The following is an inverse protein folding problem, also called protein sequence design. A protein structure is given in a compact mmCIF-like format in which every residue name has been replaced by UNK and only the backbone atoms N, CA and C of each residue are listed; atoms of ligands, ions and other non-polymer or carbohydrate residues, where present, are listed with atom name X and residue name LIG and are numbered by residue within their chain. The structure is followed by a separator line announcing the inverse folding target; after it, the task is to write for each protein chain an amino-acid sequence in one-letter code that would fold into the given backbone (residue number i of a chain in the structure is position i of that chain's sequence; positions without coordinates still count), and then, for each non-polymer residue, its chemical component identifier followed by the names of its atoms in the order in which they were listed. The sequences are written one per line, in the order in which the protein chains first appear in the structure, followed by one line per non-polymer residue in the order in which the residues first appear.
data_IF_954054488388
#
_entry.id   IF_954054488388
#
_cell.length_a   1.000
_cell.length_b   1.000
_cell.length_c   1.000
_cell.angle_alpha   90.00
_cell.angle_beta   90.00
_cell.angle_gamma   90.00
#
_symmetry.space_group_name_H-M   'P 1'
#
loop_
_entity.id
_entity.type
_entity.pdbx_description
1 polymer ?
#
# COMPACT_ATOMS: atom_id res chain seq x y z
N UNK A 1 25.73 -13.66 -17.68
CA UNK A 1 24.90 -12.60 -16.99
C UNK A 1 26.15 -11.84 -17.93
N UNK A 2 27.44 -11.68 -18.27
CA UNK A 2 28.00 -10.67 -18.64
C UNK A 2 28.33 -10.43 -20.58
N UNK A 3 27.66 -11.51 -21.11
CA UNK A 3 27.52 -10.96 -22.64
C UNK A 3 26.04 -11.04 -22.68
N UNK A 4 25.09 -10.83 -21.95
CA UNK A 4 23.86 -10.40 -21.80
C UNK A 4 23.59 -8.82 -21.48
N UNK A 5 24.42 -8.23 -21.09
CA UNK A 5 25.27 -6.92 -20.17
C UNK A 5 25.42 -6.27 -21.29
N UNK A 6 26.45 -7.08 -22.17
CA UNK A 6 27.10 -6.43 -23.23
C UNK A 6 26.04 -6.05 -24.70
N UNK A 7 25.63 -6.89 -24.70
CA UNK A 7 24.24 -6.86 -25.89
C UNK A 7 23.83 -5.75 -25.38
N UNK A 8 22.93 -5.45 -24.32
CA UNK A 8 21.87 -4.24 -23.84
C UNK A 8 22.55 -2.81 -23.41
N UNK A 9 23.53 -2.82 -23.49
CA UNK A 9 24.42 -1.74 -23.32
C UNK A 9 24.54 -1.01 -24.80
N UNK A 10 23.75 -1.49 -25.90
CA UNK A 10 24.00 -1.24 -27.33
C UNK A 10 22.87 -0.70 -27.58
N UNK A 11 21.19 -0.99 -26.79
CA UNK A 11 20.33 -0.21 -27.16
C UNK A 11 19.64 0.89 -26.40
N UNK A 12 18.50 1.39 -26.94
CA UNK A 12 18.18 2.46 -25.96
C UNK A 12 17.53 1.87 -24.84
N UNK A 13 17.19 2.54 -23.67
CA UNK A 13 16.82 2.07 -22.49
C UNK A 13 15.16 1.59 -22.77
N UNK A 14 14.82 1.97 -23.23
CA UNK A 14 13.03 1.18 -23.24
C UNK A 14 13.06 -0.42 -24.42
N UNK A 15 14.41 -0.52 -25.24
CA UNK A 15 14.50 -1.67 -25.68
C UNK A 15 15.71 -2.89 -24.97
N UNK A 16 16.30 -1.81 -24.30
CA UNK A 16 16.93 -2.69 -23.00
C UNK A 16 16.20 -3.46 -21.93
N UNK A 17 15.22 -2.29 -21.22
CA UNK A 17 14.00 -3.00 -21.06
C UNK A 17 13.55 -4.07 -20.82
N UNK A 18 13.06 -4.18 -22.36
CA UNK A 18 12.19 -5.62 -22.97
C UNK A 18 12.54 -6.06 -23.09
N UNK A 19 13.65 -6.10 -23.34
CA UNK A 19 15.01 -7.55 -23.66
C UNK A 19 15.36 -7.99 -22.26
N UNK A 20 15.78 -7.16 -21.33
CA UNK A 20 16.05 -7.28 -19.76
C UNK A 20 14.90 -8.39 -19.60
N UNK A 21 13.34 -7.66 -19.68
CA UNK A 21 12.33 -8.88 -19.15
C UNK A 21 12.39 -10.01 -19.95
N UNK A 22 12.16 -9.97 -21.32
CA UNK A 22 12.30 -11.38 -22.26
C UNK A 22 13.50 -12.31 -21.74
N UNK A 23 14.70 -11.92 -21.17
CA UNK A 23 15.59 -12.71 -20.90
C UNK A 23 15.63 -13.22 -19.39
N UNK A 24 14.94 -12.64 -18.43
CA UNK A 24 14.53 -12.99 -17.33
C UNK A 24 13.16 -14.35 -17.09
N UNK A 25 12.14 -14.11 -17.96
CA UNK A 25 11.50 -14.90 -18.58
C UNK A 25 11.96 -16.32 -19.03
N UNK A 26 13.26 -16.24 -20.04
CA UNK A 26 13.50 -17.25 -20.00
C UNK A 26 13.77 -18.24 -19.13
N UNK A 27 15.05 -17.00 -18.58
CA UNK A 27 15.93 -17.71 -17.11
C UNK A 27 15.01 -18.35 -16.09
N UNK A 28 14.33 -17.85 -15.79
CA UNK A 28 13.01 -18.15 -14.40
C UNK A 28 12.35 -19.14 -15.09
N UNK A 29 11.67 -19.20 -16.56
CA UNK A 29 10.81 -20.38 -16.83
C UNK A 29 11.95 -21.25 -16.93
N UNK A 30 13.13 -21.30 -17.13
CA UNK A 30 14.46 -22.90 -17.20
C UNK A 30 14.11 -22.89 -15.90
N UNK A 31 14.37 -22.03 -14.59
CA UNK A 31 14.55 -22.50 -13.81
C UNK A 31 13.78 -23.28 -12.87
N UNK A 32 12.30 -22.89 -13.35
CA UNK A 32 11.54 -23.85 -12.49
C UNK A 32 10.67 -24.81 -13.03
N UNK A 33 11.23 -25.28 -14.09
CA UNK A 33 11.54 -26.53 -14.69
C UNK A 33 12.37 -27.47 -13.98
N UNK A 34 13.57 -26.73 -13.62
CA UNK A 34 15.18 -27.67 -12.90
C UNK A 34 15.17 -27.67 -11.62
N UNK A 35 14.50 -26.51 -10.57
CA UNK A 35 14.70 -27.02 -9.23
C UNK A 35 13.45 -26.12 -8.82
N UNK A 36 13.28 -26.91 -7.48
CA UNK A 36 11.67 -26.58 -6.39
C UNK A 36 11.63 -25.29 -5.56
N UNK A 37 12.83 -24.64 -5.39
CA UNK A 37 13.19 -23.21 -5.20
C UNK A 37 13.59 -22.05 -6.15
N UNK A 38 13.15 -21.76 -6.74
CA UNK A 38 13.80 -20.68 -7.52
C UNK A 38 14.54 -19.00 -6.83
N UNK A 39 16.00 -19.02 -7.44
CA UNK A 39 16.61 -18.04 -6.74
C UNK A 39 16.70 -16.70 -7.31
N UNK A 40 16.39 -15.87 -7.09
CA UNK A 40 16.95 -14.35 -7.68
C UNK A 40 18.69 -14.44 -7.30
N UNK A 41 19.35 -14.79 -8.60
CA UNK A 41 20.77 -14.39 -8.34
C UNK A 41 21.20 -12.72 -8.16
N UNK A 42 22.36 -12.62 -7.95
CA UNK A 42 22.92 -11.33 -7.42
C UNK A 42 22.89 -10.44 -8.95
N UNK A 43 23.35 -11.48 -9.93
CA UNK A 43 23.80 -11.01 -11.82
C UNK A 43 22.31 -10.69 -11.78
N UNK A 44 21.01 -11.27 -11.46
CA UNK A 44 20.03 -11.02 -12.38
C UNK A 44 18.97 -9.71 -11.43
N UNK A 45 19.39 -9.32 -10.16
CA UNK A 45 19.40 -8.19 -9.39
C UNK A 45 19.89 -6.81 -9.84
N UNK A 46 21.60 -7.09 -10.56
CA UNK A 46 22.19 -5.78 -10.45
C UNK A 46 22.06 -5.45 -12.56
N UNK A 47 21.56 -6.60 -13.41
CA UNK A 47 21.11 -6.36 -14.70
C UNK A 47 19.47 -5.29 -14.30
N UNK A 48 18.83 -5.59 -13.72
CA UNK A 48 17.33 -5.17 -13.43
C UNK A 48 17.65 -3.98 -12.74
N UNK A 49 18.62 -2.90 -11.54
CA UNK A 49 19.01 -2.20 -11.44
C UNK A 49 19.66 -1.22 -12.33
N UNK A 50 20.76 -1.92 -13.18
CA UNK A 50 20.92 -1.27 -14.13
C UNK A 50 20.86 -0.52 -16.02
N UNK A 51 19.59 -1.38 -15.95
CA UNK A 51 18.33 -1.43 -17.43
C UNK A 51 17.38 -1.10 -17.27
N UNK A 52 16.82 -1.47 -15.58
CA UNK A 52 15.29 -1.33 -15.39
C UNK A 52 15.17 0.18 -14.32
N UNK A 53 16.23 0.30 -13.37
CA UNK A 53 15.51 1.44 -12.28
C UNK A 53 17.06 2.18 -12.97
N UNK A 54 18.00 2.36 -13.78
CA UNK A 54 18.80 2.61 -14.61
C UNK A 54 19.67 3.76 -13.10
N UNK A 55 19.63 2.68 -11.95
CA UNK A 55 20.88 3.27 -10.97
C UNK A 55 22.27 2.80 -11.47
N UNK A 56 23.39 3.64 -11.10
CA UNK A 56 24.79 3.70 -12.20
C UNK A 56 25.46 2.49 -11.05
N UNK A 57 26.35 1.90 -11.78
CA UNK A 57 27.10 0.98 -10.98
C UNK A 57 28.58 1.78 -10.77
N UNK A 58 28.72 2.91 -11.63
CA UNK A 58 29.61 3.28 -11.16
C UNK A 58 29.37 4.87 -10.68
N UNK A 59 29.86 5.40 -9.70
CA UNK A 59 29.81 6.69 -8.81
C UNK A 59 30.15 7.87 -9.49
N UNK A 60 30.73 7.83 -10.52
CA UNK A 60 31.31 8.96 -11.71
C UNK A 60 30.17 9.00 -12.73
N UNK A 61 29.31 8.33 -13.09
CA UNK A 61 28.43 8.30 -13.66
C UNK A 61 27.42 8.78 -14.30
N UNK A 62 26.54 10.43 -14.37
CA UNK A 62 25.65 10.45 -13.79
C UNK A 62 24.04 9.79 -14.38
N UNK A 63 23.45 9.49 -13.37
CA UNK A 63 22.39 9.06 -13.80
C UNK A 63 20.96 9.19 -14.92
N UNK A 64 21.68 8.67 -16.04
CA UNK A 64 20.73 8.69 -17.42
C UNK A 64 18.88 8.66 -16.71
N UNK A 65 19.00 9.41 -16.11
CA UNK A 65 17.20 9.28 -15.67
C UNK A 65 15.88 9.01 -16.75
N UNK A 66 14.89 8.32 -16.71
CA UNK A 66 14.37 8.30 -17.45
C UNK A 66 13.22 10.27 -17.72
N UNK A 67 13.11 9.94 -18.42
CA UNK A 67 11.64 11.32 -18.51
C UNK A 67 10.56 10.98 -18.36
N UNK A 68 9.76 11.03 -18.05
CA UNK A 68 8.30 11.01 -17.84
C UNK A 68 7.27 10.25 -19.07
N UNK A 69 7.66 10.05 -20.12
CA UNK A 69 7.34 9.55 -21.23
C UNK A 69 7.60 8.31 -21.71
N UNK A 70 8.87 8.44 -21.16
CA UNK A 70 9.72 7.09 -20.99
C UNK A 70 9.58 6.44 -20.15
N UNK A 71 8.75 6.40 -18.95
CA UNK A 71 8.80 6.16 -17.70
C UNK A 71 7.45 5.20 -17.64
N UNK A 72 6.51 5.97 -17.96
CA UNK A 72 5.43 5.27 -18.69
C UNK A 72 5.13 4.47 -19.47
N UNK A 73 5.91 4.78 -20.84
CA UNK A 73 6.13 3.41 -21.91
C UNK A 73 6.80 2.30 -20.56
N UNK A 74 7.54 2.57 -19.98
CA UNK A 74 7.96 1.62 -19.13
C UNK A 74 7.20 0.64 -18.43
N UNK A 75 6.24 1.46 -17.97
CA UNK A 75 5.31 1.20 -17.18
C UNK A 75 3.83 0.10 -18.36
N UNK A 76 4.02 0.72 -19.30
CA UNK A 76 3.07 -0.14 -20.13
C UNK A 76 4.29 -1.47 -20.88
N UNK A 77 4.79 -1.14 -21.11
CA UNK A 77 5.81 -2.57 -21.44
C UNK A 77 5.64 -3.74 -20.33
N UNK A 78 6.04 -3.30 -19.10
CA UNK A 78 5.19 -4.00 -17.30
C UNK A 78 4.39 -4.68 -17.47
N UNK A 79 3.51 -3.85 -17.95
CA UNK A 79 2.05 -3.91 -17.72
C UNK A 79 1.73 -5.11 -19.43
N UNK A 80 2.02 -5.25 -20.03
CA UNK A 80 2.07 -5.83 -21.35
C UNK A 80 2.68 -7.40 -21.10
N UNK A 81 3.85 -6.98 -20.11
CA UNK A 81 4.25 -8.48 -20.20
C UNK A 81 3.58 -9.66 -18.95
N UNK A 82 3.49 -8.50 -17.98
CA UNK A 82 2.81 -9.37 -16.48
C UNK A 82 1.50 -9.71 -17.11
N UNK A 83 0.61 -8.91 -18.48
CA UNK A 83 -0.57 -9.73 -18.58
C UNK A 83 -0.17 -11.06 -19.76
N UNK A 84 0.73 -10.95 -20.46
CA UNK A 84 0.86 -11.84 -21.71
C UNK A 84 1.83 -13.16 -20.70
N UNK A 85 2.36 -12.86 -19.86
CA UNK A 85 2.95 -14.40 -19.22
C UNK A 85 1.60 -15.16 -18.45
N UNK A 86 1.81 -16.18 -19.11
CA UNK A 86 0.70 -17.54 -18.65
C UNK A 86 1.12 -17.90 -17.59
N UNK A 87 2.45 -18.14 -16.95
CA UNK A 87 2.41 -19.03 -15.75
C UNK A 87 2.95 -18.13 -14.32
N UNK A 88 1.91 -18.26 -13.27
CA UNK A 88 1.75 -17.29 -12.48
C UNK A 88 2.96 -17.11 -11.82
N UNK A 89 3.65 -18.18 -11.60
CA UNK A 89 5.10 -18.79 -10.92
C UNK A 89 6.38 -17.80 -11.41
N UNK A 90 5.90 -17.33 -13.18
CA UNK A 90 7.33 -16.62 -13.29
C UNK A 90 6.86 -15.02 -13.42
N UNK A 91 5.75 -14.74 -13.10
CA UNK A 91 5.12 -13.68 -12.99
C UNK A 91 5.89 -13.62 -11.48
N UNK A 92 5.33 -13.85 -10.51
CA UNK A 92 5.43 -13.83 -9.31
C UNK A 92 7.27 -13.54 -8.97
N UNK A 93 8.06 -14.38 -9.53
CA UNK A 93 9.30 -14.31 -9.20
C UNK A 93 10.16 -13.46 -10.12
N UNK A 94 9.16 -13.07 -11.03
CA UNK A 94 10.31 -11.66 -11.96
C UNK A 94 9.56 -10.96 -11.35
N UNK A 95 8.46 -10.20 -10.35
CA UNK A 95 8.03 -9.16 -9.64
C UNK A 95 8.93 -9.03 -8.48
N UNK A 96 9.00 -10.37 -8.02
CA UNK A 96 10.01 -10.26 -6.37
C UNK A 96 11.55 -9.46 -7.40
N UNK A 97 11.92 -10.38 -8.12
CA UNK A 97 13.27 -9.31 -8.91
C UNK A 97 13.59 -8.41 -8.71
N UNK A 98 11.96 -7.88 -9.51
CA UNK A 98 12.22 -6.22 -9.79
C UNK A 98 11.72 -5.51 -8.40
N UNK A 99 10.84 -6.04 -8.10
CA UNK A 99 10.18 -4.77 -6.51
C UNK A 99 10.83 -5.11 -4.70
N UNK A 100 11.24 -6.68 -4.53
CA UNK A 100 11.72 -7.32 -3.39
C UNK A 100 13.05 -6.42 -2.85
N UNK A 101 12.84 -5.41 -1.83
CA UNK A 101 13.76 -4.41 -1.15
C UNK A 101 15.06 -5.07 -1.18
N UNK A 102 16.50 -4.78 -1.43
CA UNK A 102 17.68 -5.47 -1.75
C UNK A 102 18.61 -4.43 -0.39
N UNK A 103 17.85 -3.83 0.13
CA UNK A 103 18.59 -2.54 1.25
C UNK A 103 19.58 -1.68 0.58
N UNK A 104 19.41 -1.26 -0.55
CA UNK A 104 20.27 -0.54 -0.87
C UNK A 104 19.60 1.06 -1.71
N UNK A 105 20.67 1.40 -2.44
CA UNK A 105 20.09 3.06 -3.13
C UNK A 105 19.06 2.63 -4.26
N UNK A 106 19.00 1.48 -4.56
CA UNK A 106 17.99 1.27 -5.73
C UNK A 106 16.44 1.21 -5.15
N UNK A 107 16.19 1.01 -4.10
CA UNK A 107 14.88 0.57 -3.74
C UNK A 107 13.91 1.46 -3.47
N UNK A 108 14.81 2.66 -3.48
CA UNK A 108 13.37 4.42 -3.61
C UNK A 108 12.73 4.07 -5.04
N UNK A 109 13.34 3.89 -6.12
CA UNK A 109 13.40 3.85 -7.02
C UNK A 109 12.53 2.99 -7.33
N UNK A 110 13.14 1.35 -7.10
CA UNK A 110 12.03 0.41 -7.04
C UNK A 110 10.47 0.52 -6.30
N UNK A 111 10.26 1.04 -5.04
CA UNK A 111 9.42 1.67 -4.84
C UNK A 111 8.52 2.80 -5.36
N UNK A 112 9.00 3.64 -6.13
CA UNK A 112 8.65 4.48 -7.10
C UNK A 112 7.68 3.92 -8.03
N UNK A 113 8.56 2.88 -9.14
CA UNK A 113 8.03 2.70 -9.97
C UNK A 113 6.93 1.20 -9.43
N UNK A 114 7.17 0.70 -8.42
CA UNK A 114 6.13 -0.25 -8.00
C UNK A 114 5.11 0.79 -7.56
N UNK A 115 5.00 1.72 -7.01
CA UNK A 115 3.60 2.41 -6.47
C UNK A 115 2.78 2.64 -8.02
N UNK A 116 3.63 3.27 -9.07
CA UNK A 116 3.32 3.74 -10.65
C UNK A 116 2.27 2.50 -10.80
N UNK A 117 3.42 1.19 -10.95
CA UNK A 117 2.61 0.75 -11.77
C UNK A 117 1.48 -0.31 -11.05
N UNK A 118 1.54 -0.36 -9.99
CA UNK A 118 0.12 -0.93 -9.02
C UNK A 118 -0.72 0.26 -9.19
N UNK A 119 -0.34 1.27 -9.67
CA UNK A 119 -1.59 2.59 -9.35
C UNK A 119 -1.93 2.01 -10.81
N UNK A 120 -1.21 2.09 -11.70
CA UNK A 120 -1.48 2.09 -13.13
C UNK A 120 -2.73 0.70 -13.44
N UNK A 121 -2.54 -0.41 -12.55
CA UNK A 121 -2.71 -1.75 -12.73
C UNK A 121 -4.18 -1.48 -11.87
N UNK A 122 -4.13 -0.36 -11.04
CA UNK A 122 -5.60 -0.55 -10.75
C UNK A 122 -6.46 -0.10 -11.75
N UNK A 123 -5.93 1.46 -12.18
CA UNK A 123 -6.85 2.14 -13.38
C UNK A 123 -7.35 1.47 -14.53
N UNK A 124 -6.50 0.81 -14.92
CA UNK A 124 -6.85 -0.15 -16.14
C UNK A 124 -7.31 -1.90 -15.86
N UNK A 125 -7.31 -2.10 -15.25
CA UNK A 125 -8.15 -3.11 -14.16
C UNK A 125 -6.53 -4.48 -14.80
N UNK A 126 -5.49 -4.43 -14.29
CA UNK A 126 -4.37 -5.72 -14.42
C UNK A 126 -4.58 -6.84 -13.59
N UNK A 127 -5.15 -7.18 -13.17
CA UNK A 127 -5.45 -8.39 -12.45
C UNK A 127 -4.07 -8.87 -11.96
N UNK A 128 -3.22 -9.58 -13.18
CA UNK A 128 -1.88 -10.55 -12.87
C UNK A 128 -1.23 -9.68 -12.06
N UNK A 129 -1.08 -8.16 -12.43
CA UNK A 129 0.15 -7.03 -11.79
C UNK A 129 -0.44 -7.42 -10.14
N UNK A 130 -2.16 -6.95 -9.89
CA UNK A 130 -2.89 -6.83 -8.76
C UNK A 130 -2.52 -7.94 -7.70
N UNK A 131 -2.45 -9.65 -8.36
CA UNK A 131 -1.96 -10.57 -7.80
C UNK A 131 -0.74 -10.94 -7.45
N UNK A 132 0.09 -10.37 -8.01
CA UNK A 132 1.62 -10.39 -7.58
C UNK A 132 2.10 -9.26 -6.64
N UNK A 133 0.99 -8.22 -6.36
CA UNK A 133 1.36 -6.86 -5.76
C UNK A 133 0.59 -7.62 -3.88
N UNK A 134 -0.43 -8.67 -4.39
CA UNK A 134 -0.99 -9.29 -2.91
C UNK A 134 0.07 -9.95 -2.59
N UNK A 135 0.89 -10.53 -3.30
CA UNK A 135 1.72 -11.71 -2.84
C UNK A 135 3.06 -10.71 -2.51
N UNK A 136 3.33 -10.10 -2.87
CA UNK A 136 4.66 -8.89 -2.34
C UNK A 136 4.38 -8.16 -1.16
N UNK A 137 2.88 -7.73 -1.08
CA UNK A 137 2.64 -7.36 0.49
C UNK A 137 2.41 -7.89 1.41
N UNK A 138 1.77 -9.58 1.03
CA UNK A 138 1.91 -10.31 2.37
C UNK A 138 3.62 -10.74 2.84
N UNK A 139 4.50 -10.60 1.99
CA UNK A 139 5.82 -11.23 1.97
C UNK A 139 6.58 -9.96 2.50
N UNK A 140 6.99 -8.84 2.14
CA UNK A 140 7.36 -7.67 2.49
C UNK A 140 7.39 -6.95 3.98
N UNK A 141 8.23 -6.44 4.26
CA UNK A 141 8.47 -5.70 5.84
C UNK A 141 7.43 -4.20 5.61
N UNK A 142 7.02 -4.43 6.62
CA UNK A 142 5.32 -3.62 6.91
C UNK A 142 5.96 -2.06 6.20
N UNK A 143 6.87 -1.83 6.73
CA UNK A 143 7.19 -0.73 6.09
C UNK A 143 7.15 -0.02 4.78
N UNK A 144 7.60 -1.69 3.90
CA UNK A 144 7.37 -1.06 2.32
C UNK A 144 6.02 -1.37 2.25
N UNK A 145 5.16 -2.08 2.66
CA UNK A 145 3.65 -2.25 2.53
C UNK A 145 2.77 -1.05 2.44
N UNK A 146 3.08 -0.05 3.78
CA UNK A 146 2.44 1.04 4.40
C UNK A 146 2.89 2.13 3.04
N UNK A 147 4.13 2.47 2.15
CA UNK A 147 4.72 2.91 1.61
C UNK A 147 3.89 3.09 0.01
N UNK A 148 3.77 1.55 -0.26
CA UNK A 148 3.01 1.48 -1.48
C UNK A 148 1.09 1.63 -1.18
N UNK A 149 0.75 1.37 0.37
CA UNK A 149 -0.42 1.46 0.18
C UNK A 149 -0.53 3.22 0.63
N UNK A 150 -0.27 3.65 0.85
CA UNK A 150 -0.26 5.59 1.30
C UNK A 150 0.14 5.94 -0.47
N UNK A 151 0.99 5.73 -1.19
CA UNK A 151 0.25 6.16 -2.75
C UNK A 151 -0.49 5.79 -3.24
N UNK A 152 -1.31 4.72 -3.10
CA UNK A 152 -2.74 4.41 -3.40
C UNK A 152 -3.69 5.16 -3.29
N UNK A 153 -3.57 5.45 -2.16
CA UNK A 153 -4.61 6.03 -0.69
C UNK A 153 -4.45 7.91 -1.52
N UNK A 154 -3.10 8.08 -1.96
CA UNK A 154 -2.80 9.33 -2.26
C UNK A 154 -3.74 9.72 -3.73
N UNK A 155 -3.55 8.56 -4.81
CA UNK A 155 -3.99 8.43 -6.14
C UNK A 155 -5.21 8.42 -6.03
N UNK A 156 -6.01 7.38 -5.05
CA UNK A 156 -7.62 7.03 -5.14
C UNK A 156 -8.69 7.90 -4.61
N UNK A 157 -7.80 8.13 -3.16
CA UNK A 157 -8.80 8.56 -2.10
C UNK A 157 -8.55 10.13 -1.92
N UNK A 158 -6.96 10.42 -2.19
CA UNK A 158 -7.01 12.26 -2.01
C UNK A 158 -6.70 13.51 -3.14
N UNK A 159 -6.24 12.68 -4.17
CA UNK A 159 -5.68 13.45 -4.94
C UNK A 159 -6.65 14.01 -6.14
N UNK A 160 -7.68 12.65 -6.96
CA UNK A 160 -8.36 12.88 -7.73
C UNK A 160 -9.95 12.80 -7.08
N UNK A 161 -10.98 13.84 -7.29
CA UNK A 161 -12.06 13.04 -6.68
C UNK A 161 -12.86 12.45 -7.77
N UNK A 162 -13.53 11.46 -7.16
CA UNK A 162 -14.13 10.20 -7.99
C UNK A 162 -13.14 9.31 -8.42
N UNK A 163 -11.98 9.24 -8.25
CA UNK A 163 -11.29 8.03 -7.72
C UNK A 163 -11.40 6.81 -7.16
N UNK A 164 -11.79 7.16 -6.34
CA UNK A 164 -12.22 6.32 -4.87
C UNK A 164 -13.24 5.19 -5.75
N UNK A 165 -13.77 5.49 -6.56
CA UNK A 165 -14.90 3.92 -7.26
C UNK A 165 -14.02 2.88 -8.46
N UNK A 166 -12.90 3.50 -9.36
CA UNK A 166 -12.19 2.46 -10.05
C UNK A 166 -11.15 1.70 -8.91
N UNK A 167 -10.99 2.02 -7.60
CA UNK A 167 -10.08 1.42 -6.53
C UNK A 167 -11.11 0.45 -5.88
N UNK A 168 -12.26 1.01 -5.66
CA UNK A 168 -13.59 0.12 -5.01
C UNK A 168 -14.05 -1.04 -6.11
N UNK A 169 -13.76 -0.80 -7.41
CA UNK A 169 -14.06 -1.85 -8.54
C UNK A 169 -13.11 -3.06 -8.46
N UNK A 170 -11.79 -2.82 -8.12
CA UNK A 170 -11.13 -4.13 -7.95
C UNK A 170 -11.01 -5.20 -7.05
N UNK A 171 -12.38 -4.63 -5.97
CA UNK A 171 -12.83 -6.26 -5.27
C UNK A 171 -13.14 -7.30 -6.58
N UNK A 172 -13.89 -6.97 -7.10
CA UNK A 172 -14.46 -7.81 -7.67
C UNK A 172 -13.47 -8.87 -8.75
N UNK A 173 -12.40 -7.93 -8.97
CA UNK A 173 -11.38 -8.48 -10.19
C UNK A 173 -10.20 -9.28 -9.45
N UNK A 174 -9.85 -8.59 -7.92
CA UNK A 174 -8.80 -9.20 -7.16
C UNK A 174 -8.66 -9.37 -5.68
N UNK A 175 -9.66 -9.72 -5.37
CA UNK A 175 -10.00 -9.85 -3.58
C UNK A 175 -8.65 -9.73 -2.80
N UNK A 176 -7.99 -10.79 -2.95
CA UNK A 176 -6.63 -11.12 -2.17
C UNK A 176 -5.80 -9.98 -2.10
N UNK A 177 -5.44 -9.15 -3.40
CA UNK A 177 -5.11 -7.49 -3.42
C UNK A 177 -5.64 -6.71 -2.19
N UNK A 178 -7.24 -6.71 -2.16
CA UNK A 178 -8.04 -5.88 -1.45
C UNK A 178 -7.54 -5.95 0.01
N UNK A 179 -7.88 -7.90 0.07
CA UNK A 179 -7.12 -7.95 1.52
C UNK A 179 -6.05 -7.61 2.08
N UNK A 180 -5.17 -7.69 1.41
CA UNK A 180 -3.43 -7.11 1.66
C UNK A 180 -3.13 -5.59 1.74
N UNK A 181 -4.30 -5.25 0.84
CA UNK A 181 -4.35 -3.86 0.94
C UNK A 181 -4.99 -3.19 2.29
N UNK A 182 -5.67 -4.01 2.81
CA UNK A 182 -6.87 -3.05 3.77
C UNK A 182 -5.77 -3.62 4.96
N UNK A 183 -4.74 -4.86 5.15
CA UNK A 183 -3.45 -4.80 6.50
C UNK A 183 -2.58 -4.01 6.14
N UNK A 184 -2.30 -3.14 4.67
CA UNK A 184 -1.57 -1.84 4.52
C UNK A 184 -2.01 -0.93 5.16
N UNK A 185 -3.22 -0.45 4.50
CA UNK A 185 -4.00 0.66 5.15
C UNK A 185 -3.97 0.82 6.59
N UNK A 186 -4.62 -0.12 7.64
CA UNK A 186 -4.88 -0.44 8.57
C UNK A 186 -3.21 -0.20 9.37
N UNK A 187 -3.08 -0.70 9.16
CA UNK A 187 -1.14 -0.64 9.98
C UNK A 187 -0.80 1.25 8.76
N UNK A 188 -0.93 2.13 8.00
CA UNK A 188 -0.67 3.18 7.85
C UNK A 188 -0.95 3.78 8.27
N UNK A 189 -2.95 3.91 9.23
CA UNK A 189 -3.50 5.10 9.76
C UNK A 189 -3.54 4.31 11.15
N UNK A 190 -2.70 4.22 11.72
CA UNK A 190 -2.98 3.64 13.12
C UNK A 190 -3.55 4.14 14.45
N UNK A 191 -4.40 5.14 13.83
CA UNK A 191 -5.11 6.61 14.89
C UNK A 191 -3.79 6.84 15.85
N UNK A 192 -2.82 6.78 16.14
CA UNK A 192 -2.52 7.92 17.14
C UNK A 192 -1.81 9.10 16.79
N UNK A 193 -1.92 9.68 15.96
CA UNK A 193 -1.95 11.15 15.85
C UNK A 193 -3.31 11.58 14.70
N UNK A 194 -3.09 12.66 14.89
CA UNK A 194 -4.31 13.70 13.88
C UNK A 194 -3.96 12.98 12.00
N UNK A 195 -2.88 13.19 12.00
CA UNK A 195 -1.96 12.90 10.54
C UNK A 195 -2.21 11.58 10.10
N UNK A 196 -2.53 10.62 11.12
CA UNK A 196 -2.80 9.26 10.72
C UNK A 196 -4.13 8.76 11.17
N UNK A 197 -5.27 9.67 11.02
CA UNK A 197 -6.27 9.14 10.92
C UNK A 197 -7.01 8.71 9.39
N UNK A 198 -7.50 7.47 8.99
CA UNK A 198 -7.67 7.24 7.63
C UNK A 198 -8.58 8.68 7.31
N UNK A 199 -8.52 8.37 5.61
CA UNK A 199 -9.42 9.82 5.01
C UNK A 199 -10.52 8.39 4.78
N UNK A 200 -11.84 9.67 4.91
CA UNK A 200 -13.32 9.00 5.05
C UNK A 200 -13.41 8.35 4.02
N UNK A 201 -12.79 8.63 2.32
CA UNK A 201 -13.02 7.44 1.43
C UNK A 201 -12.73 6.57 1.26
N UNK A 202 -12.01 6.38 2.38
CA UNK A 202 -10.57 5.38 2.15
C UNK A 202 -11.49 4.23 3.24
N UNK A 203 -12.09 4.68 4.26
CA UNK A 203 -13.40 4.30 5.43
C UNK A 203 -14.05 3.47 4.83
N UNK A 204 -14.90 4.71 4.27
CA UNK A 204 -16.05 4.05 3.51
C UNK A 204 -16.37 2.75 2.79
N UNK A 205 -14.82 3.25 1.46
CA UNK A 205 -14.95 1.85 0.63
C UNK A 205 -14.36 0.97 1.25
N UNK A 206 -13.41 0.42 2.50
CA UNK A 206 -12.76 -0.57 3.10
C UNK A 206 -14.47 -1.02 3.65
N UNK A 207 -15.34 -0.29 4.81
CA UNK A 207 -16.56 -1.02 4.82
C UNK A 207 -17.43 -1.75 4.16
N UNK A 208 -17.82 -1.00 2.82
CA UNK A 208 -18.09 -1.37 1.65
C UNK A 208 -17.73 -3.26 1.30
N UNK A 209 -16.33 -2.53 0.90
CA UNK A 209 -16.28 -4.27 0.93
C UNK A 209 -16.35 -5.76 1.77
N UNK A 210 -15.68 -5.22 2.98
CA UNK A 210 -15.76 -5.91 3.82
C UNK A 210 -17.73 -6.34 3.92
N UNK A 211 -19.06 -5.50 4.48
CA UNK A 211 -19.97 -5.62 3.86
C UNK A 211 -20.35 -6.71 3.09
N UNK A 212 -19.89 -6.69 1.89
CA UNK A 212 -20.31 -6.88 0.79
C UNK A 212 -19.77 -8.70 0.61
N UNK A 213 -18.50 -8.66 0.88
CA UNK A 213 -18.00 -10.52 1.70
C UNK A 213 -17.04 -10.12 2.72
N UNK A 214 -17.55 -10.32 3.84
CA UNK A 214 -17.09 -10.59 5.31
C UNK A 214 -15.32 -11.60 5.12
N UNK A 215 -15.81 -12.91 4.19
CA UNK A 215 -14.63 -13.35 3.61
C UNK A 215 -13.52 -12.76 3.38
N UNK A 216 -13.68 -11.85 2.57
CA UNK A 216 -12.49 -11.17 2.13
C UNK A 216 -11.37 -10.93 3.50
N UNK A 217 -11.71 -11.13 4.70
CA UNK A 217 -10.57 -10.23 5.67
C UNK A 217 -9.72 -11.71 6.20
N UNK A 218 -10.55 -13.01 5.75
CA UNK A 218 -10.05 -14.07 6.11
C UNK A 218 -8.78 -14.75 4.46
N UNK A 219 -9.46 -14.03 3.37
CA UNK A 219 -9.11 -15.00 2.28
C UNK A 219 -7.48 -15.36 1.67
N UNK A 220 -6.64 -14.64 2.48
CA UNK A 220 -5.11 -15.20 2.48
C UNK A 220 -4.99 -16.36 3.12
N UNK A 221 -5.54 -16.77 4.35
CA UNK A 221 -5.75 -17.94 4.76
C UNK A 221 -6.48 -19.55 3.90
N UNK A 222 -7.20 -19.10 3.25
CA UNK A 222 -8.12 -19.92 2.07
C UNK A 222 -7.04 -20.49 0.98
N UNK A 223 -6.26 -19.49 0.99
CA UNK A 223 -5.12 -19.71 -0.59
C UNK A 223 -4.34 -19.87 -0.10
N UNK A 224 -3.22 -19.75 1.09
CA UNK A 224 -2.06 -19.96 1.24
C UNK A 224 -2.20 -21.46 2.53
N UNK A 225 -1.72 -21.73 2.60
CA UNK A 225 -0.91 -23.16 3.42
C UNK A 225 -0.07 -21.93 4.37
N UNK A 226 -0.47 -22.09 5.90
CA UNK A 226 0.55 -21.71 6.97
C UNK A 226 1.54 -21.98 6.93
N UNK A 227 2.71 -21.22 6.40
CA UNK A 227 3.99 -21.52 5.79
C UNK A 227 4.62 -21.25 7.25
N UNK A 228 5.43 -21.78 8.10
CA UNK A 228 6.15 -21.13 9.69
C UNK A 228 6.80 -20.19 9.23
N UNK A 229 7.35 -19.60 7.98
CA UNK A 229 8.53 -18.74 7.88
C UNK A 229 7.77 -18.01 7.18
N UNK A 230 6.88 -16.65 7.90
CA UNK A 230 6.60 -15.39 7.49
C UNK A 230 8.35 -14.70 7.88
N UNK A 231 8.59 -13.97 6.84
CA UNK A 231 9.43 -13.10 7.15
C UNK A 231 9.18 -12.08 8.33
N UNK A 232 10.40 -12.37 9.36
CA UNK A 232 10.39 -11.04 10.36
C UNK A 232 9.66 -9.41 10.10
N UNK A 233 8.90 -9.04 10.72
CA UNK A 233 8.41 -7.74 10.57
C UNK A 233 7.87 -7.42 9.23
N UNK A 234 6.86 -8.91 8.54
CA UNK A 234 5.87 -8.51 8.04
C UNK A 234 4.75 -7.99 8.12
N UNK A 235 3.55 -7.31 7.47
CA UNK A 235 2.09 -7.50 7.73
C UNK A 235 1.17 -8.37 8.33
N UNK A 236 0.47 -8.53 9.18
CA UNK A 236 -0.29 -9.35 9.65
C UNK A 236 -0.98 -10.02 8.22
N UNK A 237 -1.33 -11.25 8.49
CA UNK A 237 -2.07 -11.79 6.86
C UNK A 237 -2.87 -11.55 7.08
N UNK A 238 -4.15 -11.38 7.72
CA UNK A 238 -5.25 -10.62 8.10
C UNK A 238 -5.29 -9.20 8.43
N UNK A 239 -6.46 -8.72 7.30
CA UNK A 239 -6.37 -7.03 8.21
C UNK A 239 -7.08 -6.99 9.19
N UNK A 240 -7.74 -8.30 10.20
CA UNK A 240 -8.40 -8.17 11.41
C UNK A 240 -7.95 -7.38 12.35
N UNK A 241 -6.64 -7.64 12.58
CA UNK A 241 -5.88 -7.18 13.97
C UNK A 241 -6.04 -5.46 13.64
N UNK A 242 -6.03 -4.97 12.47
CA UNK A 242 -6.18 -3.34 12.22
C UNK A 242 -7.25 -2.76 12.21
N UNK A 243 -8.08 -3.75 11.84
CA UNK A 243 -9.56 -3.07 11.61
C UNK A 243 -9.88 -3.16 13.24
N UNK A 244 -9.86 -4.32 13.87
CA UNK A 244 -9.93 -4.37 15.70
C UNK A 244 -9.47 -2.95 16.22
N UNK A 245 -8.08 -3.02 16.07
CA UNK A 245 -7.13 -1.34 15.77
C UNK A 245 -8.43 0.01 16.14
N UNK A 246 -8.99 -0.11 14.60
CA UNK A 246 -9.70 1.11 14.08
C UNK A 246 -10.98 1.17 14.71
N UNK A 247 -11.49 0.36 15.15
CA UNK A 247 -12.95 0.32 16.25
C UNK A 247 -12.47 0.62 17.54
N UNK A 248 -11.71 0.00 18.14
CA UNK A 248 -11.43 0.53 19.70
C UNK A 248 -10.71 1.55 19.36
N UNK A 249 -9.44 2.38 18.94
CA UNK A 249 -9.04 3.57 19.00
C UNK A 249 -9.97 4.81 18.18
N UNK A 250 -11.14 4.62 17.59
CA UNK A 250 -11.74 5.84 16.47
C UNK A 250 -12.67 6.39 18.18
N UNK A 251 -12.86 5.79 19.36
CA UNK A 251 -13.94 6.46 20.26
C UNK A 251 -12.60 7.46 20.79
N UNK A 252 -10.90 7.07 20.89
CA UNK A 252 -10.31 7.83 21.35
C UNK A 252 -9.46 8.73 20.82
N UNK A 253 -9.38 8.60 19.22
CA UNK A 253 -9.36 9.90 18.35
C UNK A 253 -10.70 11.19 18.44
N UNK A 254 -11.59 10.68 18.25
CA UNK A 254 -13.04 11.22 18.53
C UNK A 254 -12.65 12.32 19.57
N UNK A 255 -12.72 11.78 20.82
CA UNK A 255 -12.63 12.39 22.19
C UNK A 255 -11.26 13.59 22.02
N UNK A 256 -10.39 13.13 21.52
CA UNK A 256 -9.17 13.66 21.29
C UNK A 256 -9.60 15.66 20.37
N UNK A 257 -10.32 14.91 19.19
CA UNK A 257 -10.87 16.23 18.40
C UNK A 257 -12.19 17.34 19.13
N UNK A 258 -12.12 16.33 20.30
CA UNK A 258 -13.24 17.05 21.12
C UNK A 258 -12.52 18.01 22.24
N UNK A 259 -11.13 17.67 22.52
CA UNK A 259 -10.95 18.70 23.69
C UNK A 259 -10.98 20.27 22.59
N UNK A 260 -11.61 20.95 23.57
CA UNK A 260 -11.21 22.69 22.57
C UNK A 260 -9.88 23.08 23.01
N UNK A 261 -8.92 23.65 21.95
CA UNK A 261 -7.97 24.68 22.18
C UNK A 261 -8.50 25.71 23.41
N UNK A 262 -8.14 25.33 24.44
CA UNK A 262 -8.29 26.38 25.37
C UNK A 262 -7.32 27.60 25.24
N UNK A 263 -7.87 28.81 24.24
CA UNK A 263 -7.67 30.13 23.84
C UNK A 263 -7.09 30.39 25.40
N UNK A 264 -5.95 30.69 25.66
CA UNK A 264 -5.15 31.22 26.62
C UNK A 264 -5.62 33.25 26.17
N UNK A 265 -6.39 33.75 26.73
CA UNK A 265 -6.77 35.24 26.99
C UNK A 265 -6.74 35.82 27.79
N UNK A 266 -5.26 36.60 28.49
CA UNK A 266 -5.44 37.05 29.69
C UNK A 266 -5.43 38.89 29.93
N UNK A 267 -5.85 39.12 30.94
CA UNK A 267 -6.22 40.41 31.23
C UNK A 267 -7.54 41.06 31.27
N UNK A 268 -7.98 41.18 32.73
CA UNK A 268 -8.96 42.36 32.76
C UNK A 268 -10.12 42.49 34.11
N UNK A 269 -9.00 42.69 35.06
CA UNK A 269 -9.95 42.77 36.82
C UNK A 269 -11.91 43.74 36.57
N UNK A 270 -12.67 43.20 37.04
CA UNK A 270 -13.47 44.29 38.32
C UNK A 270 -13.94 43.24 39.39
N UNK A 271 -13.61 44.00 40.48
CA UNK A 271 -13.80 42.99 41.90
C UNK A 271 -15.03 43.58 42.22
N UNK A 272 -15.81 42.80 43.05
CA UNK A 272 -16.51 42.63 44.08
C UNK A 272 -17.72 43.52 44.46
N UNK A 273 -18.67 43.07 44.96
CA UNK A 273 -19.28 43.32 46.06
C UNK A 273 -20.37 41.94 46.66
N UNK A 274 -19.65 41.79 47.40
CA UNK A 274 -20.33 41.10 48.98
C UNK A 274 -21.73 41.61 49.34
N UNK A 275 -22.69 40.92 49.56
CA UNK A 275 -23.85 40.72 50.85
C UNK A 275 -24.95 39.90 50.89
N UNK A 276 -25.40 39.43 51.52
CA UNK A 276 -26.61 38.30 51.89
C UNK A 276 -28.01 39.12 51.49
N UNK A 277 -29.01 38.32 51.18
CA UNK A 277 -30.12 38.19 51.84
C UNK A 277 -31.18 36.72 51.90
N UNK A 278 -31.41 36.51 52.73
CA UNK A 278 -32.59 35.27 52.74
C UNK A 278 -33.88 35.34 51.95
N UNK A 279 -33.89 33.42 51.90
CA UNK A 279 -35.32 33.04 52.28
C UNK A 279 -36.73 33.64 51.32
N UNK A 280 -37.31 31.98 50.54
CA UNK A 280 -38.20 32.02 50.74
C UNK A 280 -38.50 30.59 49.83
N UNK A 281 -38.72 29.47 50.11
CA UNK A 281 -39.76 28.52 49.92
C UNK A 281 -40.13 28.59 48.65
N UNK A 282 -40.35 26.94 47.99
CA UNK A 282 -40.82 26.96 46.64
C UNK A 282 -40.56 25.03 46.39
N UNK A 283 -40.93 24.23 46.85
CA UNK A 283 -40.73 22.49 46.71
C UNK A 283 -40.85 22.30 44.91
N UNK A 284 -40.65 21.38 44.40
CA UNK A 284 -40.82 20.89 43.38
C UNK A 284 -41.59 19.59 42.80
N UNK A 285 -42.36 19.73 41.85
CA UNK A 285 -42.74 18.55 41.28
C UNK A 285 -42.62 18.13 40.10
N UNK A 286 -41.92 16.55 40.50
CA UNK A 286 -42.26 15.63 39.42
C UNK A 286 -43.36 15.37 38.49
N UNK A 287 -42.65 14.82 37.39
CA UNK A 287 -43.32 14.10 36.31
C UNK A 287 -42.90 12.92 35.69
N UNK A 288 -43.48 12.04 36.11
CA UNK A 288 -43.35 10.42 36.26
C UNK A 288 -43.67 10.17 34.76
N UNK A 289 -43.74 8.95 33.84
CA UNK A 289 -44.25 8.66 32.92
C UNK A 289 -45.44 7.48 32.91
N UNK A 290 -46.14 7.70 32.25
CA UNK A 290 -47.39 7.04 31.70
C UNK A 290 -46.92 5.99 30.51
N UNK A 291 -47.00 4.42 30.76
CA UNK A 291 -46.94 3.59 29.40
C UNK A 291 -48.53 2.88 29.46
N UNK A 292 -48.72 2.71 28.69
CA UNK A 292 -49.65 1.87 28.00
C UNK A 292 -49.58 1.88 26.08
#
# INVERSE_FOLDING_TARGET
MSDIRHSLLRRDALSAAKEVLYHLDIYFSSQLQNTAVPIVDKGTIELVEEFIFHVPKDRNVQPKRMNSLQELQLLEIMCSYFQEQSKDAVRQIIFSALFSPQGNKADDHRMAMLGKLVSMAVAVCRVPILECAASWLQRSHAVYCVRLAKVLVDDYCSLVPGSVQTLQQIFTASPRFCCQFISAVTALYDLSSEDLIPPFDLLEMVVTWIFDDPRLTLITFLNTPISANLPLGCLDLTPLLGLIRWCVKSSLAYKRNMKPSLTNGHTGKFAREVTEAEGATGTPSLCTPSST
#
